data_IF_617941237893
#
_entry.id   IF_617941237893
#
_cell.length_a   1.000
_cell.length_b   1.000
_cell.length_c   1.000
_cell.angle_alpha   90.00
_cell.angle_beta   90.00
_cell.angle_gamma   90.00
#
_symmetry.space_group_name_H-M   'P 1'
#
loop_
_entity.id
_entity.type
_entity.pdbx_description
1 polymer ?
#
# COMPACT_ATOMS: atom_id res chain seq x y z
N UNK A 1 4.59 -4.30 -59.24
CA UNK A 1 5.66 -5.15 -59.70
C UNK A 1 6.46 -4.88 -58.77
N UNK A 2 6.97 -5.50 -57.47
CA UNK A 2 8.35 -5.82 -57.41
C UNK A 2 8.13 -7.00 -56.44
N UNK A 3 8.78 -8.17 -56.42
CA UNK A 3 8.87 -9.58 -55.89
C UNK A 3 9.59 -9.74 -54.56
N UNK A 4 8.25 -10.46 -54.12
CA UNK A 4 9.07 -11.74 -53.02
C UNK A 4 9.96 -12.58 -53.10
N UNK A 5 11.04 -13.65 -52.92
CA UNK A 5 10.56 -13.83 -51.42
C UNK A 5 11.48 -13.98 -50.35
N UNK A 6 10.86 -14.35 -49.18
CA UNK A 6 12.12 -14.87 -48.04
C UNK A 6 12.97 -15.90 -48.28
N UNK A 7 14.07 -15.74 -47.35
CA UNK A 7 14.82 -17.10 -47.48
C UNK A 7 14.90 -16.95 -45.76
N UNK A 8 14.45 -18.40 -45.09
CA UNK A 8 14.50 -18.78 -44.09
C UNK A 8 15.82 -19.61 -44.26
N UNK A 9 16.89 -18.89 -42.95
CA UNK A 9 17.91 -20.00 -42.64
C UNK A 9 17.40 -20.37 -41.29
N UNK A 10 17.43 -21.81 -40.78
CA UNK A 10 17.08 -21.99 -39.70
C UNK A 10 18.61 -23.18 -39.31
N UNK A 11 19.41 -22.80 -38.33
CA UNK A 11 20.14 -23.89 -37.29
C UNK A 11 21.52 -23.82 -37.96
N UNK A 12 22.45 -24.06 -36.82
CA UNK A 12 22.37 -25.24 -35.74
C UNK A 12 23.37 -24.77 -34.36
N UNK A 13 22.48 -25.64 -33.39
CA UNK A 13 22.91 -25.06 -32.14
C UNK A 13 24.41 -26.03 -32.00
N UNK A 14 25.29 -25.76 -32.60
CA UNK A 14 26.37 -26.46 -32.43
C UNK A 14 27.80 -25.64 -32.43
N UNK A 15 27.78 -24.31 -32.05
CA UNK A 15 28.57 -23.48 -32.15
C UNK A 15 28.78 -22.96 -30.57
N UNK A 16 28.59 -23.64 -29.67
CA UNK A 16 28.70 -22.66 -28.41
C UNK A 16 29.82 -23.39 -27.40
N UNK A 17 29.88 -24.46 -27.88
CA UNK A 17 30.93 -25.04 -26.80
C UNK A 17 32.57 -25.81 -27.56
N UNK A 18 33.49 -24.61 -27.52
CA UNK A 18 34.37 -24.66 -27.90
C UNK A 18 36.03 -23.35 -27.34
N UNK A 19 36.36 -23.53 -25.97
CA UNK A 19 37.30 -23.01 -26.04
C UNK A 19 37.67 -23.67 -24.10
N UNK A 20 37.59 -24.56 -23.86
CA UNK A 20 39.02 -24.66 -23.17
C UNK A 20 39.51 -23.92 -22.01
N UNK A 21 39.18 -24.34 -20.69
CA UNK A 21 39.92 -25.00 -19.83
C UNK A 21 41.42 -25.14 -19.53
N UNK A 22 42.34 -24.24 -18.91
CA UNK A 22 42.87 -24.97 -18.18
C UNK A 22 43.91 -23.83 -17.57
N UNK A 23 44.03 -23.58 -16.12
CA UNK A 23 45.11 -23.28 -15.56
C UNK A 23 44.66 -23.17 -14.29
N UNK A 24 45.42 -24.99 -12.82
CA UNK A 24 44.77 -24.71 -11.49
C UNK A 24 46.47 -24.22 -11.06
N UNK A 25 46.33 -23.25 -10.15
CA UNK A 25 47.25 -22.77 -8.96
C UNK A 25 46.83 -21.87 -8.23
N UNK A 26 46.18 -22.88 -6.52
CA UNK A 26 46.39 -21.62 -5.17
C UNK A 26 46.18 -20.33 -4.65
N UNK A 27 45.56 -20.71 -3.06
CA UNK A 27 44.75 -19.25 -2.98
C UNK A 27 45.31 -18.72 -2.73
N UNK A 28 44.92 -16.88 -2.75
CA UNK A 28 45.53 -15.66 -2.42
C UNK A 28 44.57 -15.19 -1.30
N UNK A 29 44.84 -15.71 0.03
CA UNK A 29 43.82 -14.96 1.39
C UNK A 29 44.49 -13.25 0.83
N UNK A 30 43.55 -12.47 0.98
CA UNK A 30 43.79 -11.22 0.83
C UNK A 30 42.07 -10.33 -0.08
N UNK A 31 41.42 -10.02 1.56
CA UNK A 31 40.96 -8.84 0.79
C UNK A 31 39.86 -8.58 1.95
N UNK A 32 40.73 -7.85 3.23
CA UNK A 32 40.25 -7.25 4.14
C UNK A 32 39.43 -6.28 3.57
N UNK A 33 37.76 -6.12 4.19
CA UNK A 33 36.90 -5.26 3.65
C UNK A 33 36.30 -6.03 5.44
N UNK A 34 36.65 -5.01 6.24
CA UNK A 34 36.06 -5.37 7.57
C UNK A 34 34.75 -4.73 7.48
N UNK A 35 33.96 -5.73 8.30
CA UNK A 35 32.30 -5.53 9.45
C UNK A 35 32.67 -6.93 10.25
N UNK A 36 33.40 -6.90 11.57
CA UNK A 36 33.01 -7.25 12.40
C UNK A 36 31.93 -6.80 13.39
N UNK A 37 31.30 -8.08 13.20
CA UNK A 37 30.10 -8.53 14.14
C UNK A 37 30.10 -8.13 15.25
N UNK A 38 30.48 -7.24 16.38
CA UNK A 38 30.51 -6.61 17.48
C UNK A 38 29.32 -6.94 18.45
N UNK A 39 29.19 -8.06 18.75
CA UNK A 39 28.03 -8.33 20.01
C UNK A 39 28.55 -7.63 21.39
N UNK A 40 27.79 -6.92 22.40
CA UNK A 40 28.20 -6.42 23.07
C UNK A 40 28.08 -5.21 24.00
N UNK A 41 27.33 -5.02 25.00
CA UNK A 41 27.33 -4.08 25.78
C UNK A 41 26.57 -2.58 25.55
N UNK A 42 25.68 -2.45 26.64
CA UNK A 42 25.42 -0.98 26.67
C UNK A 42 26.36 0.08 27.04
N UNK A 43 25.70 1.39 25.97
CA UNK A 43 26.03 2.66 26.18
C UNK A 43 24.92 3.65 25.93
N UNK A 44 24.67 4.49 26.26
CA UNK A 44 23.77 5.62 26.04
C UNK A 44 24.59 6.79 25.13
N UNK A 45 24.08 7.17 24.14
CA UNK A 45 24.34 8.48 23.49
C UNK A 45 24.41 8.35 22.42
N UNK A 46 23.42 8.23 21.25
CA UNK A 46 23.19 8.83 19.86
C UNK A 46 21.52 8.11 19.54
N UNK A 47 20.88 9.30 19.46
CA UNK A 47 19.22 8.91 19.06
C UNK A 47 18.89 8.19 17.77
N UNK A 48 18.96 7.23 17.91
CA UNK A 48 17.76 6.15 16.71
C UNK A 48 17.35 7.15 15.71
N UNK A 49 17.38 6.42 14.34
CA UNK A 49 16.61 6.67 13.25
C UNK A 49 15.07 6.39 13.34
N UNK A 50 13.98 6.63 13.19
CA UNK A 50 12.55 5.71 13.25
C UNK A 50 12.49 5.58 11.94
N UNK A 51 12.37 5.05 11.32
CA UNK A 51 12.34 4.51 9.81
C UNK A 51 10.59 4.44 9.66
N UNK A 52 10.04 5.74 8.89
CA UNK A 52 8.74 5.56 8.48
C UNK A 52 8.59 5.64 6.83
N UNK A 53 7.98 4.50 6.55
CA UNK A 53 7.46 4.46 5.50
C UNK A 53 5.95 4.51 5.57
N UNK A 54 5.83 5.56 4.34
CA UNK A 54 4.18 6.26 3.65
C UNK A 54 3.67 5.65 2.73
N UNK A 55 2.68 6.08 2.35
CA UNK A 55 2.10 5.58 0.75
C UNK A 55 1.71 7.18 0.24
N UNK A 56 1.98 6.76 -1.23
CA UNK A 56 1.75 7.92 -2.22
C UNK A 56 -0.14 8.20 -2.06
N UNK A 57 -0.86 8.64 -0.67
CA UNK A 57 -1.97 8.89 -0.74
C UNK A 57 -2.82 9.58 -1.68
N UNK A 58 -2.26 10.92 -1.96
CA UNK A 58 -2.93 11.70 -2.86
C UNK A 58 -1.95 12.05 -3.84
N UNK A 59 -1.72 13.27 -4.08
CA UNK A 59 -0.85 14.16 -5.25
C UNK A 59 0.63 14.14 -4.65
N UNK A 60 1.90 14.09 -5.17
CA UNK A 60 2.95 14.33 -4.67
C UNK A 60 3.37 15.34 -3.70
N UNK A 61 2.62 16.29 -3.75
CA UNK A 61 2.40 17.78 -2.62
C UNK A 61 2.27 17.00 -1.20
N UNK A 62 1.50 15.72 -1.24
CA UNK A 62 0.81 15.16 -0.02
C UNK A 62 2.08 14.52 0.64
N UNK A 63 3.12 13.76 -0.15
CA UNK A 63 4.04 13.60 0.65
C UNK A 63 5.69 14.23 1.05
N UNK A 64 5.35 15.02 -0.43
CA UNK A 64 6.39 16.57 0.36
C UNK A 64 5.94 17.02 1.40
N UNK A 65 5.10 17.44 1.96
CA UNK A 65 4.24 17.80 2.73
C UNK A 65 4.34 16.99 4.45
N UNK A 66 4.29 15.54 4.45
CA UNK A 66 4.20 14.48 5.11
C UNK A 66 6.10 13.88 5.21
N UNK A 67 6.53 14.23 4.52
CA UNK A 67 8.41 14.34 4.15
C UNK A 67 8.43 14.86 5.62
N UNK A 68 8.00 16.44 5.32
CA UNK A 68 8.57 17.71 6.26
C UNK A 68 8.55 17.32 7.51
N UNK A 69 7.13 17.25 7.57
CA UNK A 69 6.36 16.36 9.13
C UNK A 69 7.42 15.61 9.74
N UNK A 70 7.82 14.03 9.26
CA UNK A 70 8.49 12.93 9.32
C UNK A 70 9.52 13.95 9.83
N UNK A 71 10.52 14.50 9.01
CA UNK A 71 11.68 14.66 9.15
C UNK A 71 11.93 15.78 10.31
N UNK A 72 11.31 16.38 10.50
CA UNK A 72 11.39 17.52 11.55
C UNK A 72 10.66 16.69 12.99
N UNK A 73 10.54 15.65 13.20
CA UNK A 73 10.58 14.62 14.28
C UNK A 73 11.89 14.88 14.94
N UNK A 74 12.06 15.25 16.00
CA UNK A 74 12.94 15.90 17.24
C UNK A 74 12.45 14.78 18.67
N UNK A 75 12.68 13.74 18.39
CA UNK A 75 12.15 12.71 19.76
C UNK A 75 13.67 12.57 20.98
N UNK A 76 12.76 12.27 21.81
CA UNK A 76 13.97 12.35 23.48
C UNK A 76 15.30 11.71 23.10
N UNK A 77 16.37 12.26 23.31
CA UNK A 77 17.65 11.59 23.43
C UNK A 77 18.07 12.44 21.89
N UNK A 78 17.70 13.03 21.27
CA UNK A 78 17.71 13.34 19.90
C UNK A 78 17.40 12.54 18.47
N UNK A 79 16.47 11.58 18.40
CA UNK A 79 15.99 10.80 18.04
C UNK A 79 15.66 11.42 16.54
N UNK A 80 15.53 10.90 15.35
CA UNK A 80 15.14 11.42 14.02
C UNK A 80 14.32 10.28 13.19
N UNK A 81 13.19 10.56 12.53
CA UNK A 81 12.35 9.85 11.54
C UNK A 81 13.29 10.25 10.54
N UNK A 82 13.43 8.97 9.49
CA UNK A 82 13.27 8.81 7.90
C UNK A 82 12.18 8.44 7.32
N UNK A 83 12.37 9.65 6.02
CA UNK A 83 10.51 9.14 5.38
C UNK A 83 10.89 8.70 3.86
N UNK A 84 10.10 7.76 4.08
CA UNK A 84 10.43 6.58 2.47
C UNK A 84 8.91 6.25 1.88
N UNK A 85 8.79 6.39 0.71
CA UNK A 85 7.66 6.11 0.15
C UNK A 85 7.59 4.60 -0.78
N UNK A 86 6.57 4.03 -0.06
CA UNK A 86 6.26 2.73 -0.84
C UNK A 86 4.65 2.85 -1.46
N UNK A 87 5.24 2.11 -3.25
CA UNK A 87 4.30 2.47 -4.05
C UNK A 87 3.08 1.48 -3.91
N UNK A 88 1.79 1.85 -4.11
CA UNK A 88 0.59 0.99 -4.08
C UNK A 88 0.59 -0.37 -4.82
N UNK A 89 2.09 -0.46 -5.96
CA UNK A 89 2.39 -1.55 -6.66
C UNK A 89 3.02 -2.17 -6.00
N UNK A 90 2.78 -3.81 -5.61
CA UNK A 90 2.94 -5.24 -5.28
C UNK A 90 2.93 -4.37 -3.50
N UNK A 91 2.56 -3.64 -2.98
CA UNK A 91 2.75 -2.94 -1.66
C UNK A 91 2.97 -3.98 -0.78
N UNK A 92 2.08 -4.64 -0.53
CA UNK A 92 1.40 -6.26 0.02
C UNK A 92 2.69 -7.00 -0.14
N UNK A 93 3.09 -7.24 -1.06
CA UNK A 93 4.32 -8.12 -0.72
C UNK A 93 5.74 -7.51 -0.82
N UNK A 94 5.45 -5.97 -0.74
CA UNK A 94 6.88 -4.99 -0.36
C UNK A 94 7.09 -5.34 1.27
N UNK A 95 5.98 -5.12 1.64
CA UNK A 95 5.67 -5.11 3.37
C UNK A 95 5.98 -6.34 4.00
N UNK A 96 5.62 -7.77 3.27
CA UNK A 96 5.65 -8.64 3.91
C UNK A 96 7.22 -9.45 4.21
N UNK A 97 7.72 -8.62 2.68
CA UNK A 97 9.10 -9.50 2.40
C UNK A 97 9.93 -8.51 3.46
N UNK A 98 9.74 -7.31 3.74
CA UNK A 98 10.92 -6.52 4.67
C UNK A 98 10.70 -6.72 5.93
N UNK A 99 9.37 -7.32 6.54
CA UNK A 99 8.87 -7.31 7.89
C UNK A 99 9.66 -9.04 7.94
N UNK A 100 9.54 -9.84 7.25
CA UNK A 100 10.40 -10.98 6.96
C UNK A 100 11.69 -11.47 6.92
N UNK A 101 12.08 -10.30 6.63
CA UNK A 101 13.68 -9.90 6.42
C UNK A 101 14.32 -8.67 7.10
N UNK A 102 13.55 -8.71 8.29
CA UNK A 102 14.20 -7.93 9.36
C UNK A 102 14.28 -6.12 8.78
N UNK A 103 14.44 -5.90 7.47
CA UNK A 103 14.17 -4.65 6.69
C UNK A 103 13.32 -3.87 6.94
N UNK A 104 11.96 -3.96 7.46
CA UNK A 104 11.15 -3.07 6.99
C UNK A 104 11.06 -1.78 8.37
N UNK A 105 10.05 -1.27 8.51
CA UNK A 105 10.31 0.26 9.14
C UNK A 105 10.25 -0.19 10.57
N UNK A 106 10.04 1.06 11.43
CA UNK A 106 10.03 1.31 12.88
C UNK A 106 8.15 1.72 12.96
N UNK A 107 7.97 2.32 12.13
CA UNK A 107 6.04 3.27 12.10
C UNK A 107 5.89 2.47 10.74
N UNK A 108 4.56 2.80 9.89
CA UNK A 108 4.37 3.00 9.16
C UNK A 108 2.62 3.07 8.70
N UNK A 109 2.36 4.13 7.95
CA UNK A 109 1.10 3.66 6.89
C UNK A 109 1.25 3.10 6.31
N UNK A 110 -0.07 1.92 5.40
CA UNK A 110 -0.12 0.92 4.62
C UNK A 110 -1.37 0.58 4.44
N UNK A 111 -1.83 -0.60 3.90
CA UNK A 111 -3.17 -1.03 4.11
C UNK A 111 -4.11 -1.03 5.36
N UNK A 112 -5.58 -1.12 5.04
CA UNK A 112 -6.16 -0.89 5.56
C UNK A 112 -6.48 -1.59 7.32
N UNK A 113 -5.97 -2.18 6.63
CA UNK A 113 -5.81 -3.99 7.69
C UNK A 113 -4.53 -5.04 7.80
N UNK A 114 -3.96 -4.13 7.36
CA UNK A 114 -2.09 -4.56 7.21
C UNK A 114 -2.21 -5.05 8.40
N UNK A 115 -1.44 -3.76 9.34
CA UNK A 115 -1.69 -4.11 11.20
C UNK A 115 -2.19 -5.40 11.80
N UNK A 116 -3.50 -6.18 11.32
CA UNK A 116 -3.69 -7.60 12.22
C UNK A 116 -3.27 -8.23 11.31
N UNK A 117 -2.91 -8.64 10.41
CA UNK A 117 -2.03 -9.35 9.40
C UNK A 117 -0.74 -9.60 10.45
N UNK A 118 -0.08 -8.52 10.92
CA UNK A 118 1.09 -8.28 11.04
C UNK A 118 1.18 -8.86 12.87
N UNK A 119 0.31 -8.33 13.53
CA UNK A 119 -0.16 -8.91 14.84
C UNK A 119 -0.25 -10.01 14.90
N UNK A 120 -1.41 -11.27 13.94
CA UNK A 120 -0.96 -12.71 14.01
C UNK A 120 0.62 -12.81 13.97
N UNK A 121 1.23 -12.20 13.28
CA UNK A 121 2.74 -12.59 13.13
C UNK A 121 3.55 -12.75 13.89
N UNK A 122 2.91 -11.72 15.24
CA UNK A 122 3.53 -11.18 16.31
C UNK A 122 4.58 -10.18 15.71
N UNK A 123 4.47 -9.75 14.76
CA UNK A 123 5.85 -8.06 14.22
C UNK A 123 4.82 -7.10 14.19
N UNK A 124 3.86 -6.91 15.14
CA UNK A 124 3.13 -5.16 15.64
C UNK A 124 4.27 -4.92 17.37
N UNK A 125 4.22 -3.64 17.54
CA UNK A 125 4.28 -3.25 18.37
C UNK A 125 2.99 -2.36 18.47
N UNK A 126 1.98 -2.92 19.94
CA UNK A 126 0.95 -2.43 19.88
C UNK A 126 0.86 -1.04 20.74
N UNK A 127 -0.36 -0.05 20.29
CA UNK A 127 -0.27 1.09 20.00
C UNK A 127 -0.35 1.81 21.33
N UNK A 128 -1.08 1.00 22.70
CA UNK A 128 -1.24 1.22 23.94
C UNK A 128 -0.58 2.19 24.59
N UNK A 129 0.51 2.55 24.45
CA UNK A 129 1.49 3.89 25.02
C UNK A 129 1.16 5.20 24.23
N UNK A 130 1.20 4.61 23.23
CA UNK A 130 0.72 5.96 22.02
C UNK A 130 -0.93 6.54 22.75
N UNK A 131 -1.86 5.49 23.26
CA UNK A 131 -3.05 5.71 22.94
C UNK A 131 -3.02 6.92 24.77
N UNK A 132 -2.42 6.40 25.38
CA UNK A 132 -2.40 6.92 26.79
C UNK A 132 -1.68 8.19 26.85
N UNK A 133 -0.79 8.68 25.50
CA UNK A 133 0.17 10.21 25.82
C UNK A 133 -1.53 10.87 25.17
N UNK A 134 -1.98 10.41 23.69
CA UNK A 134 -3.24 11.00 23.43
C UNK A 134 -4.05 11.50 24.11
N UNK A 135 -4.30 10.37 25.22
CA UNK A 135 -5.13 10.92 26.47
C UNK A 135 -4.92 11.68 27.57
N UNK A 136 -3.37 11.81 27.78
CA UNK A 136 -2.53 12.58 28.88
C UNK A 136 -2.62 13.98 27.83
N UNK A 137 -2.62 14.15 26.64
CA UNK A 137 -2.40 15.87 25.91
C UNK A 137 -3.73 15.78 25.61
N UNK A 138 -4.79 15.26 25.92
CA UNK A 138 -6.14 15.60 25.56
C UNK A 138 -6.48 15.43 24.12
N UNK A 139 -5.39 15.03 22.65
CA UNK A 139 -5.86 14.79 21.46
C UNK A 139 -6.82 13.22 21.51
N UNK A 140 -7.13 12.76 22.27
CA UNK A 140 -7.57 11.14 22.66
C UNK A 140 -9.00 11.61 22.45
N UNK A 141 -9.74 13.01 22.62
CA UNK A 141 -11.16 13.06 22.98
C UNK A 141 -11.64 13.86 21.00
N UNK A 142 -10.63 14.09 20.97
CA UNK A 142 -10.62 14.51 19.39
C UNK A 142 -11.01 13.48 18.28
N UNK A 143 -11.04 12.72 18.82
CA UNK A 143 -11.32 11.41 17.68
C UNK A 143 -12.80 11.22 17.88
N UNK A 144 -12.93 10.86 16.27
CA UNK A 144 -14.89 10.67 16.07
C UNK A 144 -14.77 9.31 16.62
N UNK A 145 -16.08 9.21 17.41
CA UNK A 145 -16.78 8.14 17.86
C UNK A 145 -16.42 7.11 17.14
N UNK A 146 -16.25 6.20 17.66
CA UNK A 146 -16.14 3.95 16.87
C UNK A 146 -14.70 4.37 16.18
N UNK A 147 -13.97 5.28 15.54
CA UNK A 147 -12.85 5.18 14.51
C UNK A 147 -11.76 4.18 15.49
N UNK A 148 -11.85 4.24 16.77
CA UNK A 148 -10.61 3.70 17.62
C UNK A 148 -11.06 1.84 17.73
N UNK A 149 -12.04 1.53 18.02
CA UNK A 149 -12.73 0.56 18.75
C UNK A 149 -12.32 -0.81 17.81
N UNK A 150 -12.18 -0.67 16.15
CA UNK A 150 -11.77 -1.64 15.17
C UNK A 150 -11.01 -1.53 15.59
N UNK A 151 -9.68 -1.13 16.37
CA UNK A 151 -8.53 -1.82 16.37
C UNK A 151 -7.45 -1.66 17.45
N UNK A 152 -8.44 -2.32 18.25
CA UNK A 152 -8.53 -3.04 19.67
C UNK A 152 -8.66 -4.36 19.64
N UNK A 153 -7.25 -5.21 19.77
CA UNK A 153 -7.57 -6.48 19.91
C UNK A 153 -7.55 -6.58 21.35
N UNK A 154 -7.50 -8.15 21.91
CA UNK A 154 -7.41 -8.61 23.31
C UNK A 154 -6.05 -8.50 23.94
N UNK A 155 -4.59 -8.13 23.05
CA UNK A 155 -3.39 -8.06 23.37
C UNK A 155 -2.77 -6.45 23.72
N UNK A 156 -4.17 -5.71 22.99
CA UNK A 156 -3.70 -3.70 22.66
C UNK A 156 -4.64 -3.49 21.55
N UNK A 157 -3.99 -2.00 21.46
CA UNK A 157 -4.36 -1.30 20.44
C UNK A 157 -3.23 -1.88 19.16
N UNK A 158 -3.69 -2.40 18.05
CA UNK A 158 -2.99 -3.18 16.73
C UNK A 158 -2.24 -1.76 16.02
N UNK A 159 -3.07 -0.70 16.27
CA UNK A 159 -2.74 0.75 15.63
C UNK A 159 -3.74 1.71 15.51
N UNK A 160 -3.64 2.84 15.70
CA UNK A 160 -3.95 4.49 15.59
C UNK A 160 -4.25 4.73 14.35
N UNK A 161 -5.88 4.89 14.29
CA UNK A 161 -6.46 5.86 13.19
C UNK A 161 -5.86 7.22 12.98
N UNK A 162 -5.93 7.34 11.48
CA UNK A 162 -5.26 8.54 11.51
C UNK A 162 -6.34 9.07 10.11
N UNK A 163 -7.09 8.83 9.34
CA UNK A 163 -8.01 9.00 8.29
C UNK A 163 -9.09 8.00 8.04
N UNK A 164 -9.79 8.48 7.41
CA UNK A 164 -10.89 7.24 6.89
C UNK A 164 -11.01 7.69 5.23
N UNK A 165 -10.51 6.51 4.35
CA UNK A 165 -10.82 6.85 3.32
C UNK A 165 -12.10 5.88 2.30
N UNK A 166 -13.34 7.12 2.01
CA UNK A 166 -14.58 6.80 1.96
C UNK A 166 -13.97 6.71 0.41
N UNK A 167 -15.31 5.84 -0.14
CA UNK A 167 -16.17 5.40 -1.59
C UNK A 167 -17.11 6.51 -1.90
N UNK A 168 -17.36 7.29 -2.70
CA UNK A 168 -18.03 8.01 -3.48
C UNK A 168 -17.95 8.59 -4.86
N UNK A 169 -19.61 9.02 -4.66
CA UNK A 169 -19.74 8.95 -6.58
C UNK A 169 -19.45 10.57 -6.96
N UNK A 170 -18.68 10.59 -8.17
CA UNK A 170 -18.30 12.19 -8.53
C UNK A 170 -19.04 12.41 -9.86
N UNK A 171 -19.49 13.21 -9.91
CA UNK A 171 -20.17 13.83 -11.50
C UNK A 171 -19.78 14.93 -12.14
N UNK A 172 -19.25 14.77 -13.50
CA UNK A 172 -19.07 16.54 -14.46
C UNK A 172 -20.67 16.62 -14.66
N UNK A 173 -20.97 18.15 -14.12
CA UNK A 173 -22.49 18.84 -14.36
C UNK A 173 -22.73 19.18 -15.64
N UNK A 174 -21.36 19.70 -16.62
CA UNK A 174 -21.76 19.85 -17.69
C UNK A 174 -21.35 18.59 -19.00
N UNK A 175 -21.65 17.50 -18.19
CA UNK A 175 -21.51 16.32 -19.03
C UNK A 175 -22.90 15.82 -19.05
N UNK A 176 -23.69 15.89 -17.66
CA UNK A 176 -24.80 15.72 -17.05
C UNK A 176 -25.89 16.46 -18.19
N UNK A 177 -25.49 17.99 -17.69
CA UNK A 177 -26.21 19.00 -18.90
C UNK A 177 -26.56 18.56 -20.52
N UNK A 178 -25.11 18.26 -20.98
CA UNK A 178 -24.61 18.07 -22.49
C UNK A 178 -25.41 16.84 -22.92
N UNK A 179 -25.52 15.69 -21.94
CA UNK A 179 -26.41 14.47 -22.12
C UNK A 179 -28.00 14.38 -21.83
N UNK A 180 -28.22 15.84 -20.93
CA UNK A 180 -29.42 16.08 -20.77
C UNK A 180 -29.94 14.80 -20.25
N UNK A 181 -29.54 14.53 -19.19
CA UNK A 181 -29.97 13.38 -17.98
C UNK A 181 -29.91 13.64 -16.42
N UNK A 182 -30.68 13.60 -15.85
CA UNK A 182 -31.00 13.56 -14.12
C UNK A 182 -30.10 12.42 -13.75
N UNK A 183 -29.25 12.92 -12.16
CA UNK A 183 -28.49 12.24 -11.42
C UNK A 183 -29.59 11.23 -10.99
N UNK A 184 -28.52 10.02 -11.32
CA UNK A 184 -29.27 8.86 -10.85
C UNK A 184 -29.08 8.65 -9.47
N UNK A 185 -30.25 7.79 -9.00
CA UNK A 185 -30.71 7.82 -7.42
C UNK A 185 -30.96 5.87 -7.06
N UNK A 186 -30.60 5.39 -8.51
CA UNK A 186 -30.68 3.95 -8.04
C UNK A 186 -29.55 3.25 -9.16
N UNK A 187 -29.66 2.13 -9.15
CA UNK A 187 -29.20 1.41 -10.48
C UNK A 187 -29.84 1.15 -11.91
N UNK A 188 -31.20 1.39 -12.22
CA UNK A 188 -31.59 1.56 -13.31
C UNK A 188 -31.39 2.81 -13.94
N UNK A 189 -31.14 3.82 -12.95
CA UNK A 189 -31.38 5.04 -13.40
C UNK A 189 -29.50 5.39 -13.84
N UNK A 190 -28.57 4.48 -12.86
CA UNK A 190 -27.34 4.85 -13.22
C UNK A 190 -27.33 4.48 -14.43
N UNK A 191 -27.84 2.97 -15.23
CA UNK A 191 -27.19 2.76 -16.23
C UNK A 191 -27.91 3.61 -17.19
N UNK A 192 -28.77 4.34 -17.33
CA UNK A 192 -29.88 5.06 -18.44
C UNK A 192 -28.73 6.20 -18.48
N UNK A 193 -28.56 6.69 -17.51
CA UNK A 193 -27.52 8.15 -17.40
C UNK A 193 -26.42 7.63 -17.90
N UNK A 194 -26.12 6.25 -17.98
CA UNK A 194 -24.39 6.22 -18.31
C UNK A 194 -24.77 5.57 -19.67
N UNK A 195 -26.07 5.34 -20.32
CA UNK A 195 -26.51 5.36 -21.94
C UNK A 195 -26.28 6.49 -22.60
N UNK A 196 -26.61 7.42 -21.87
CA UNK A 196 -26.99 9.00 -22.43
C UNK A 196 -25.75 9.42 -22.64
N UNK A 197 -24.87 9.41 -21.06
CA UNK A 197 -23.56 9.88 -21.45
C UNK A 197 -22.63 9.08 -22.38
N UNK A 198 -23.01 8.29 -22.51
CA UNK A 198 -21.79 7.03 -23.81
C UNK A 198 -22.14 8.09 -25.27
N UNK A 199 -23.53 8.55 -25.76
CA UNK A 199 -24.00 9.28 -26.57
C UNK A 199 -23.54 10.31 -26.65
N UNK A 200 -22.86 11.03 -25.99
CA UNK A 200 -22.07 12.58 -25.86
C UNK A 200 -20.43 12.57 -25.95
N UNK A 201 -20.23 11.17 -26.20
CA UNK A 201 -18.91 10.93 -26.03
C UNK A 201 -18.13 10.33 -24.67
N UNK A 202 -19.04 10.41 -23.25
CA UNK A 202 -18.42 10.01 -22.13
C UNK A 202 -18.59 8.92 -21.25
N UNK A 203 -18.13 8.51 -20.41
CA UNK A 203 -18.23 7.37 -19.90
C UNK A 203 -19.41 7.62 -18.76
N UNK A 204 -20.05 6.53 -18.59
CA UNK A 204 -21.23 6.41 -17.67
C UNK A 204 -20.36 6.33 -15.79
N UNK A 205 -19.54 5.34 -16.28
CA UNK A 205 -19.43 5.17 -14.64
C UNK A 205 -17.70 5.15 -15.05
N UNK A 206 -16.95 5.55 -14.69
CA UNK A 206 -15.49 5.50 -14.43
C UNK A 206 -14.77 4.69 -13.38
N UNK A 207 -14.09 3.67 -13.54
CA UNK A 207 -13.41 3.17 -12.58
C UNK A 207 -11.62 2.41 -13.18
N UNK A 208 -10.89 2.41 -12.52
CA UNK A 208 -9.40 2.03 -13.14
C UNK A 208 -8.89 0.45 -12.25
N UNK A 209 -8.25 -0.70 -13.10
CA UNK A 209 -7.46 -2.08 -12.40
C UNK A 209 -6.38 -2.01 -12.89
N UNK A 210 -5.55 -0.59 -13.76
CA UNK A 210 -3.97 -0.64 -14.36
C UNK A 210 -3.24 -0.97 -12.57
N UNK A 211 -1.77 -1.32 -12.87
CA UNK A 211 -1.09 -1.69 -11.63
C UNK A 211 -0.82 -0.59 -10.79
N UNK A 212 -0.97 -0.78 -9.85
CA UNK A 212 -0.95 0.38 -8.89
C UNK A 212 -2.48 1.00 -8.52
N UNK A 213 -3.66 0.22 -9.67
CA UNK A 213 -4.59 1.40 -9.34
C UNK A 213 -5.76 0.70 -8.45
N UNK A 214 -6.30 0.81 -7.43
CA UNK A 214 -7.20 -0.45 -6.81
C UNK A 214 -8.42 0.51 -6.45
N UNK A 215 -9.04 0.94 -7.65
CA UNK A 215 -10.63 1.79 -7.43
C UNK A 215 -11.13 0.61 -8.23
N UNK A 216 -10.67 -0.90 -9.14
CA UNK A 216 -11.61 -1.73 -9.45
C UNK A 216 -12.01 -2.14 -8.45
N UNK A 217 -11.11 -2.88 -7.49
CA UNK A 217 -11.38 -3.76 -6.40
C UNK A 217 -12.33 -3.31 -5.51
N UNK A 218 -12.20 -1.69 -5.14
CA UNK A 218 -12.80 -1.31 -4.42
C UNK A 218 -14.68 -0.82 -4.75
N UNK A 219 -14.64 -0.77 -6.61
CA UNK A 219 -15.93 -0.72 -7.13
C UNK A 219 -16.70 -2.21 -6.71
N UNK A 220 -16.07 -2.89 -6.73
CA UNK A 220 -16.82 -4.53 -6.76
C UNK A 220 -17.06 -4.71 -5.21
N UNK A 221 -17.02 -4.52 -4.59
CA UNK A 221 -16.90 -4.62 -2.43
C UNK A 221 -18.02 -3.54 -2.63
N UNK A 222 -17.68 -2.25 -2.91
CA UNK A 222 -19.06 -1.10 -3.01
C UNK A 222 -20.09 -1.89 -3.48
N UNK A 223 -20.14 -2.41 -4.99
CA UNK A 223 -21.38 -2.51 -5.47
C UNK A 223 -21.99 -4.00 -5.02
N UNK A 224 -21.53 -5.25 -4.20
CA UNK A 224 -22.04 -6.18 -3.29
C UNK A 224 -22.01 -5.23 -2.23
N UNK A 225 -22.27 -4.54 -1.14
CA UNK A 225 -22.23 -3.74 -0.43
C UNK A 225 -23.29 -3.28 -0.66
N UNK A 226 -23.58 -2.19 -1.50
CA UNK A 226 -25.20 -1.47 -2.34
C UNK A 226 -26.05 -2.32 -2.28
N UNK A 227 -26.25 -3.26 -2.60
CA UNK A 227 -26.52 -4.61 -3.01
C UNK A 227 -27.13 -5.30 -1.91
N UNK A 228 -26.65 -4.87 -0.52
CA UNK A 228 -27.14 -5.80 0.63
C UNK A 228 -26.29 -7.06 0.75
N UNK A 229 -25.34 -7.39 0.16
CA UNK A 229 -24.34 -8.60 -0.05
C UNK A 229 -23.26 -8.21 0.90
N UNK A 230 -21.66 -8.86 1.02
CA UNK A 230 -20.72 -8.88 1.49
C UNK A 230 -19.68 -9.66 0.96
N UNK A 231 -18.54 -9.74 1.22
CA UNK A 231 -17.84 -10.84 1.54
C UNK A 231 -17.86 -12.09 2.53
N UNK A 232 -18.22 -11.46 3.63
CA UNK A 232 -18.27 -12.15 4.94
C UNK A 232 -19.89 -12.29 5.38
N UNK A 233 -20.16 -13.32 5.94
CA UNK A 233 -21.45 -13.09 6.69
C UNK A 233 -21.45 -12.85 7.77
N UNK A 234 -22.53 -12.80 8.92
CA UNK A 234 -22.65 -12.22 10.22
C UNK A 234 -21.35 -13.08 11.03
N UNK A 235 -21.25 -14.16 10.65
CA UNK A 235 -20.59 -14.66 11.53
C UNK A 235 -18.93 -15.03 11.40
N UNK A 236 -18.55 -14.11 10.36
CA UNK A 236 -17.11 -13.61 9.52
C UNK A 236 -16.58 -14.89 8.58
N UNK A 237 -17.66 -15.75 8.20
CA UNK A 237 -17.25 -17.00 6.98
C UNK A 237 -17.58 -16.27 5.86
N UNK A 238 -16.51 -16.99 4.88
CA UNK A 238 -17.08 -16.48 3.14
C UNK A 238 -18.39 -16.91 2.93
N UNK A 239 -19.15 -16.11 2.32
CA UNK A 239 -20.16 -16.38 1.96
C UNK A 239 -21.56 -15.34 1.58
N UNK A 240 -22.56 -15.46 1.24
CA UNK A 240 -23.57 -13.92 1.17
C UNK A 240 -23.99 -13.72 2.61
N UNK A 241 -24.40 -12.12 3.27
CA UNK A 241 -25.44 -12.27 4.13
C UNK A 241 -26.70 -12.83 3.72
N UNK A 242 -26.74 -13.89 4.17
CA UNK A 242 -28.26 -14.33 4.71
C UNK A 242 -29.53 -13.20 5.52
#
# INVERSE_FOLDING_TARGET
MNATPEQRRSFSRRGFLGLTAAAAATPLLAACGGGSASQGGGGGGAGGTVKFWDMPWATPAYNDAAKSVAEGFSGANGAKASYQIIQWANFYQTFSSAIASKTGPAVSTGGGFQAFQFEQQGQIAYADKVIDKLKANGQFDDFLPGVLDPFKSDKGYVAVPWQLDMRVFWYRKSLFEKANVALPTDWPSLLEAGKALKKVGAFGFTTGAGTGNNYANHSMIMMMVNNGGGVWNKDGEPGPHE
#
